data_IF_513487869697
#
_entry.id   IF_513487869697
#
_cell.length_a   1.000
_cell.length_b   1.000
_cell.length_c   1.000
_cell.angle_alpha   90.00
_cell.angle_beta   90.00
_cell.angle_gamma   90.00
#
_symmetry.space_group_name_H-M   'P 1'
#
loop_
_entity.id
_entity.type
_entity.pdbx_description
1 polymer ?
#
# COMPACT_ATOMS: atom_id res chain seq x y z
N UNK A 1 -18.78 -4.80 -0.35
CA UNK A 1 -18.22 -4.00 -0.50
C UNK A 1 -17.28 -3.57 -1.77
N UNK A 2 -16.44 -4.88 -2.38
CA UNK A 2 -15.48 -4.06 -2.93
C UNK A 2 -16.04 -3.92 -4.73
N UNK A 3 -16.89 -4.92 -4.71
CA UNK A 3 -18.18 -4.55 -6.30
C UNK A 3 -18.93 -3.15 -6.04
N UNK A 4 -19.03 -2.72 -5.30
CA UNK A 4 -19.68 -1.37 -5.10
C UNK A 4 -18.83 -0.49 -5.26
N UNK A 5 -17.32 -0.38 -5.02
CA UNK A 5 -16.14 0.72 -5.38
C UNK A 5 -16.31 0.99 -6.36
N UNK A 6 -16.54 2.10 -7.05
CA UNK A 6 -16.57 2.91 -8.27
C UNK A 6 -15.86 4.06 -8.20
N UNK A 7 -14.69 4.10 -8.65
CA UNK A 7 -13.34 5.22 -8.63
C UNK A 7 -12.51 4.88 -9.43
N UNK A 8 -12.08 6.08 -10.27
CA UNK A 8 -10.84 5.83 -11.36
C UNK A 8 -9.19 5.39 -11.08
N UNK A 9 -9.13 5.17 -9.57
CA UNK A 9 -8.02 4.66 -8.83
C UNK A 9 -8.35 3.67 -8.10
N UNK A 10 -9.41 3.03 -8.36
CA UNK A 10 -10.06 1.90 -7.27
C UNK A 10 -10.14 0.67 -8.67
N UNK A 11 -9.15 -0.38 -8.51
CA UNK A 11 -9.69 -1.93 -9.57
C UNK A 11 -11.18 -1.89 -9.43
N UNK A 12 -11.87 -2.46 -11.23
CA UNK A 12 -13.47 -2.80 -10.47
C UNK A 12 -13.00 -4.49 -10.38
N UNK A 13 -14.55 -4.43 -9.82
CA UNK A 13 -14.30 -6.41 -9.47
C UNK A 13 -15.73 -6.07 -10.31
N UNK A 14 -15.69 -7.28 -11.21
CA UNK A 14 -16.89 -7.41 -12.41
C UNK A 14 -17.24 -8.57 -11.39
N UNK A 15 -16.83 -9.80 -10.56
CA UNK A 15 -17.53 -11.05 -9.96
C UNK A 15 -16.51 -11.83 -9.72
N UNK A 16 -16.93 -12.65 -9.31
CA UNK A 16 -15.72 -14.13 -8.62
C UNK A 16 -16.52 -15.53 -9.83
N UNK A 17 -15.49 -15.99 -9.39
CA UNK A 17 -15.79 -17.32 -10.17
C UNK A 17 -14.70 -18.69 -9.23
N UNK A 18 -15.37 -19.87 -9.35
CA UNK A 18 -14.80 -21.15 -9.14
C UNK A 18 -13.60 -21.61 -10.02
N UNK A 19 -12.56 -21.80 -10.42
CA UNK A 19 -11.59 -22.67 -11.48
C UNK A 19 -10.88 -23.45 -10.71
N UNK A 20 -11.37 -24.66 -11.40
CA UNK A 20 -11.09 -25.88 -10.67
C UNK A 20 -10.73 -26.15 -8.87
N UNK A 21 -12.00 -25.25 -8.05
CA UNK A 21 -12.39 -25.28 -7.28
C UNK A 21 -11.79 -23.90 -6.25
N UNK A 22 -11.06 -23.17 -6.81
CA UNK A 22 -10.15 -22.23 -6.87
C UNK A 22 -10.77 -20.86 -6.59
N UNK A 23 -11.36 -20.12 -5.37
CA UNK A 23 -12.07 -19.01 -5.77
C UNK A 23 -11.20 -18.16 -6.27
N UNK A 24 -11.96 -17.20 -7.29
CA UNK A 24 -11.12 -16.78 -8.43
C UNK A 24 -11.82 -15.13 -8.17
N UNK A 25 -11.17 -13.94 -8.20
CA UNK A 25 -11.63 -12.46 -8.33
C UNK A 25 -11.56 -12.56 -10.17
N UNK A 26 -12.57 -11.43 -10.61
CA UNK A 26 -12.78 -11.17 -11.72
C UNK A 26 -12.69 -9.47 -11.84
N UNK A 27 -12.03 -9.22 -12.40
CA UNK A 27 -11.56 -8.27 -12.85
C UNK A 27 -11.40 -7.58 -14.31
N UNK A 28 -11.47 -6.52 -14.20
CA UNK A 28 -10.59 -6.03 -16.22
C UNK A 28 -9.20 -6.14 -16.38
N UNK A 29 -8.83 -6.43 -17.32
CA UNK A 29 -7.26 -6.58 -17.43
C UNK A 29 -6.89 -5.14 -17.39
N UNK A 30 -5.90 -4.37 -16.29
CA UNK A 30 -5.72 -3.34 -15.88
C UNK A 30 -3.76 -3.44 -15.60
N UNK A 31 -3.18 -3.89 -16.78
CA UNK A 31 -2.12 -4.00 -16.38
C UNK A 31 -1.20 -3.21 -17.95
N UNK A 32 -0.21 -2.46 -17.20
CA UNK A 32 0.19 -2.15 -18.96
C UNK A 32 1.27 -2.91 -19.96
N UNK A 33 1.47 -3.29 -21.03
CA UNK A 33 1.94 -3.86 -21.85
C UNK A 33 3.19 -4.27 -21.77
N UNK A 34 4.09 -3.15 -21.02
CA UNK A 34 5.52 -3.71 -20.85
C UNK A 34 5.39 -3.75 -18.77
N UNK A 35 4.88 -4.57 -18.57
CA UNK A 35 4.89 -4.39 -16.73
C UNK A 35 4.28 -6.22 -16.46
N UNK A 36 3.88 -6.73 -15.62
CA UNK A 36 3.11 -7.69 -14.46
C UNK A 36 2.24 -7.25 -13.86
N UNK A 37 2.33 -5.35 -13.90
CA UNK A 37 1.42 -4.93 -13.23
C UNK A 37 1.06 -4.03 -12.44
N UNK A 38 2.15 -4.06 -11.24
CA UNK A 38 2.22 -3.75 -10.03
C UNK A 38 3.24 -2.03 -10.42
N UNK A 39 3.38 -0.78 -9.65
CA UNK A 39 4.11 0.04 -9.70
C UNK A 39 5.20 0.06 -9.62
N UNK A 40 6.05 -1.43 -8.86
CA UNK A 40 7.48 -1.43 -8.81
C UNK A 40 7.70 -2.09 -10.20
N UNK A 41 7.25 -3.19 -10.88
CA UNK A 41 7.83 -3.33 -12.07
C UNK A 41 7.60 -2.40 -13.10
N UNK A 42 6.48 -1.89 -12.77
CA UNK A 42 6.38 -0.34 -13.74
C UNK A 42 7.47 0.19 -14.04
N UNK A 43 7.86 0.87 -12.48
CA UNK A 43 8.77 1.78 -12.49
C UNK A 43 10.35 1.64 -13.14
N UNK A 44 10.24 -0.05 -12.79
CA UNK A 44 11.84 -0.44 -13.21
C UNK A 44 12.18 -0.46 -14.29
N UNK A 45 10.87 -0.48 -15.62
CA UNK A 45 10.88 -0.66 -17.40
C UNK A 45 10.88 0.76 -18.01
N UNK A 46 9.89 2.04 -16.54
CA UNK A 46 9.92 3.29 -16.78
C UNK A 46 10.49 4.28 -15.99
N UNK A 47 11.77 4.16 -16.30
CA UNK A 47 12.47 4.60 -14.76
C UNK A 47 12.17 6.56 -14.76
N UNK A 48 12.23 7.13 -16.11
CA UNK A 48 11.77 8.16 -16.07
C UNK A 48 10.49 8.94 -15.83
N UNK A 49 9.28 7.85 -15.39
CA UNK A 49 7.65 7.92 -15.29
C UNK A 49 7.62 9.16 -14.07
N UNK A 50 6.66 9.97 -14.19
CA UNK A 50 5.92 10.67 -12.98
C UNK A 50 5.63 10.20 -11.51
N UNK A 51 6.86 9.88 -10.95
CA UNK A 51 6.53 8.98 -9.35
C UNK A 51 5.48 10.15 -8.82
N UNK A 52 5.53 10.77 -8.80
CA UNK A 52 4.53 11.97 -7.78
C UNK A 52 3.25 12.04 -8.23
N UNK A 53 3.49 12.13 -10.08
CA UNK A 53 1.44 11.67 -10.08
C UNK A 53 1.38 9.98 -9.96
N UNK A 54 1.90 8.96 -10.12
CA UNK A 54 1.14 7.99 -9.55
C UNK A 54 1.48 7.82 -8.05
N UNK A 55 1.80 8.29 -7.09
CA UNK A 55 1.94 8.30 -5.53
C UNK A 55 0.32 9.65 -5.02
N UNK A 56 0.39 10.94 -5.87
CA UNK A 56 -1.00 11.05 -5.86
C UNK A 56 -2.25 10.58 -6.35
N UNK A 57 -2.37 9.86 -7.40
CA UNK A 57 -2.84 8.96 -7.75
C UNK A 57 -3.62 7.74 -6.87
N UNK A 58 -2.64 6.97 -5.95
CA UNK A 58 -2.61 6.22 -4.97
C UNK A 58 -3.50 7.02 -3.83
N UNK A 59 -2.97 7.94 -3.71
CA UNK A 59 -3.63 8.93 -2.52
C UNK A 59 -5.25 9.06 -2.90
N UNK A 60 -5.32 9.08 -3.77
CA UNK A 60 -6.71 9.39 -4.26
C UNK A 60 -7.63 8.67 -4.49
N UNK A 61 -7.12 7.22 -4.83
CA UNK A 61 -7.42 6.19 -4.40
C UNK A 61 -8.00 5.56 -3.05
N UNK A 62 -7.12 5.64 -1.81
CA UNK A 62 -7.48 5.78 -0.46
C UNK A 62 -8.22 6.43 -0.06
N UNK A 63 -7.81 7.60 -0.28
CA UNK A 63 -8.76 9.19 0.02
C UNK A 63 -10.64 8.73 -0.26
N UNK A 64 -11.05 7.88 -1.51
CA UNK A 64 -12.03 7.70 -2.03
C UNK A 64 -12.58 6.68 -1.18
N UNK A 65 -11.68 5.77 -0.70
CA UNK A 65 -12.06 4.51 0.06
C UNK A 65 -12.39 4.93 1.86
N UNK A 66 -11.43 5.63 1.92
CA UNK A 66 -11.60 6.17 3.40
C UNK A 66 -13.10 7.06 3.24
N UNK A 67 -13.40 7.74 1.80
CA UNK A 67 -14.40 8.97 2.37
C UNK A 67 -15.70 8.20 2.29
N UNK A 68 -15.84 7.23 2.36
CA UNK A 68 -17.45 5.87 1.78
C UNK A 68 -17.74 5.78 2.97
N UNK A 69 -19.16 5.38 2.54
CA UNK A 69 -20.36 5.25 4.17
C UNK A 69 -20.79 4.21 2.96
N UNK A 70 -20.61 2.73 3.99
CA UNK A 70 -19.56 2.21 5.60
C UNK A 70 -17.87 2.98 5.20
N UNK A 71 -17.22 2.97 5.89
CA UNK A 71 -15.46 3.65 5.51
C UNK A 71 -15.50 1.87 5.04
N UNK A 72 -14.27 2.35 4.03
CA UNK A 72 -13.77 1.06 3.72
C UNK A 72 -11.64 1.16 4.11
N UNK A 73 -11.69 0.09 4.58
CA UNK A 73 -9.96 0.33 5.08
C UNK A 73 -9.40 -0.49 4.15
N UNK A 74 -8.61 -0.08 3.49
CA UNK A 74 -7.81 -1.19 2.23
C UNK A 74 -6.98 -2.75 3.15
N UNK A 75 -6.33 -2.22 4.56
CA UNK A 75 -5.71 -3.27 5.31
C UNK A 75 -4.43 -3.60 4.62
N UNK A 76 -3.92 -3.30 3.44
CA UNK A 76 -2.75 -4.16 2.66
C UNK A 76 -2.09 -3.02 1.62
N UNK A 77 -2.15 -1.41 1.61
CA UNK A 77 -1.32 -0.58 0.98
C UNK A 77 0.05 -1.48 0.81
N UNK A 78 0.40 -1.52 -0.26
CA UNK A 78 1.75 -1.95 -0.80
C UNK A 78 2.26 -1.73 -2.47
N UNK A 79 2.91 -2.10 -3.03
CA UNK A 79 3.12 -1.67 -3.87
C UNK A 79 2.74 -2.70 -5.16
N UNK A 80 3.21 -4.13 -4.50
CA UNK A 80 2.39 -4.94 -5.31
C UNK A 80 0.77 -4.60 -5.44
N UNK A 81 0.33 -4.14 -4.89
CA UNK A 81 -1.25 -3.86 -4.81
C UNK A 81 -1.97 -2.69 -5.48
N UNK A 82 -1.18 -2.26 -6.00
CA UNK A 82 -1.33 -0.77 -6.92
C UNK A 82 -0.63 -0.94 -8.61
N UNK A 83 -1.79 -1.41 -9.07
CA UNK A 83 -1.71 -1.95 -10.76
C UNK A 83 -1.56 -0.15 -11.39
N UNK A 84 -0.52 -0.66 -12.59
CA UNK A 84 -0.54 0.70 -13.43
C UNK A 84 -1.02 0.18 -15.07
N UNK A 85 -2.10 1.01 -15.67
CA UNK A 85 -2.24 0.63 -17.19
C UNK A 85 -1.69 1.28 -18.24
N UNK A 86 -2.24 1.14 -19.59
CA UNK A 86 -1.58 1.77 -20.29
C UNK A 86 -1.66 3.23 -20.61
N UNK A 87 -2.58 3.91 -19.51
CA UNK A 87 -2.72 5.55 -19.81
C UNK A 87 -1.83 5.88 -18.67
N UNK A 88 -1.20 4.71 -18.05
CA UNK A 88 -0.30 5.23 -16.94
C UNK A 88 -0.91 6.12 -15.62
N UNK A 89 -2.46 5.56 -15.52
CA UNK A 89 -3.19 5.44 -14.81
C UNK A 89 -3.29 4.16 -13.50
N UNK A 90 -2.95 4.47 -12.52
CA UNK A 90 -2.93 3.74 -11.31
C UNK A 90 -4.61 3.24 -11.11
N UNK A 91 -4.60 1.93 -10.11
CA UNK A 91 -5.68 1.42 -10.01
C UNK A 91 -4.95 0.61 -8.56
N UNK A 92 -5.83 0.55 -7.23
CA UNK A 92 -5.75 -0.32 -6.18
C UNK A 92 -6.16 -1.24 -6.15
N UNK A 93 -5.72 -2.32 -5.89
CA UNK A 93 -6.22 -3.88 -5.69
C UNK A 93 -6.40 -4.26 -4.84
N UNK A 94 -6.95 -5.78 -4.32
CA UNK A 94 -6.74 -6.36 -3.04
C UNK A 94 -7.16 -5.70 -1.86
N UNK A 95 -7.58 -4.81 -1.73
CA UNK A 95 -8.70 -3.95 -0.83
C UNK A 95 -9.78 -4.75 0.08
N UNK A 96 -9.56 -4.76 1.13
CA UNK A 96 -10.85 -5.71 1.65
C UNK A 96 -11.36 -6.81 2.19
N UNK A 97 -10.26 -7.75 1.11
CA UNK A 97 -9.95 -9.18 1.04
C UNK A 97 -8.99 -9.98 2.43
N UNK A 98 -9.08 -8.72 3.38
CA UNK A 98 -7.85 -9.03 4.35
C UNK A 98 -9.01 -9.60 5.74
N UNK A 99 -9.93 -8.80 5.37
CA UNK A 99 -11.29 -9.04 6.62
C UNK A 99 -11.72 -10.67 6.52
N UNK A 100 -12.04 -10.71 5.01
CA UNK A 100 -12.41 -12.17 4.57
C UNK A 100 -11.67 -12.78 4.91
N UNK A 101 -10.27 -12.94 4.79
CA UNK A 101 -8.92 -14.00 5.07
C UNK A 101 -9.04 -13.77 6.59
N UNK A 102 -9.02 -13.13 7.70
CA UNK A 102 -8.97 -12.97 8.82
C UNK A 102 -10.13 -14.30 9.29
N UNK A 103 -11.52 -14.28 8.77
CA UNK A 103 -12.56 -14.68 9.30
C UNK A 103 -12.69 -16.34 8.75
N UNK A 104 -11.12 -16.87 7.64
CA UNK A 104 -11.40 -17.69 6.64
C UNK A 104 -10.13 -18.71 7.45
N UNK A 105 -10.43 -19.62 7.97
CA UNK A 105 -9.48 -21.16 7.93
C UNK A 105 -8.10 -20.75 7.45
N UNK A 106 -6.96 -20.17 8.57
CA UNK A 106 -5.82 -20.36 8.54
C UNK A 106 -4.86 -20.82 7.39
N UNK A 107 -5.96 -21.45 6.38
CA UNK A 107 -4.81 -21.91 5.20
C UNK A 107 -4.93 -20.84 3.86
N UNK A 108 -6.02 -19.70 4.22
CA UNK A 108 -5.30 -18.60 2.76
C UNK A 108 -4.18 -17.69 2.92
N UNK A 109 -3.72 -17.90 4.09
CA UNK A 109 -2.73 -17.14 4.75
C UNK A 109 -1.24 -17.82 3.75
N UNK A 110 -0.78 -17.77 2.77
CA UNK A 110 0.18 -18.59 2.45
C UNK A 110 1.34 -17.54 2.91
N UNK A 111 2.91 -18.03 3.63
CA UNK A 111 3.59 -17.74 4.63
C UNK A 111 4.12 -17.04 3.48
N UNK A 112 4.43 -16.70 1.79
CA UNK A 112 4.87 -16.14 1.32
C UNK A 112 4.53 -14.79 0.71
N UNK A 113 3.05 -14.56 1.11
CA UNK A 113 1.86 -13.63 1.16
C UNK A 113 2.53 -12.39 2.93
N UNK A 114 2.77 -13.11 3.64
CA UNK A 114 3.30 -11.96 4.71
C UNK A 114 4.58 -12.52 4.80
N UNK A 115 5.43 -12.59 3.63
CA UNK A 115 6.96 -11.99 3.82
C UNK A 115 7.02 -10.46 2.71
N UNK A 116 7.54 -9.65 3.68
CA UNK A 116 7.78 -8.17 3.10
C UNK A 116 6.55 -7.31 3.44
N UNK A 117 5.35 -7.86 3.82
CA UNK A 117 4.17 -6.91 4.11
C UNK A 117 4.44 -6.30 5.23
N UNK A 118 4.63 -6.90 6.26
CA UNK A 118 5.45 -6.33 7.55
C UNK A 118 6.08 -5.15 7.66
N UNK A 119 6.91 -4.84 6.36
CA UNK A 119 7.58 -3.19 6.56
C UNK A 119 6.61 -1.80 5.84
N UNK A 120 5.49 -2.09 5.52
CA UNK A 120 4.20 -1.09 5.46
C UNK A 120 3.36 -1.65 6.74
N UNK A 121 4.06 -2.70 7.52
CA UNK A 121 2.83 -1.77 9.01
C UNK A 121 3.06 -1.64 9.99
N UNK A 122 2.05 -0.54 10.51
CA UNK A 122 1.60 0.22 11.44
C UNK A 122 2.42 -0.51 13.27
N UNK A 123 3.00 0.33 13.96
CA UNK A 123 3.20 -0.88 15.41
C UNK A 123 2.16 -0.88 15.85
N UNK A 124 1.10 -0.37 15.94
CA UNK A 124 -0.59 -0.96 16.63
C UNK A 124 -0.76 -2.69 15.72
N UNK A 125 -0.42 -2.44 14.75
CA UNK A 125 -0.62 -3.76 14.20
C UNK A 125 -0.10 -4.99 14.25
N UNK A 126 0.72 -4.99 15.09
CA UNK A 126 1.98 -5.70 15.53
C UNK A 126 1.29 -6.56 17.11
N UNK A 127 0.44 -6.23 17.19
CA UNK A 127 -0.56 -6.28 18.57
C UNK A 127 -1.67 -7.56 18.23
N UNK A 128 -1.55 -8.41 19.63
CA UNK A 128 -2.37 -9.73 19.14
C UNK A 128 -3.95 -9.18 18.53
N UNK A 129 -4.80 -9.83 17.80
CA UNK A 129 -6.17 -9.02 17.33
C UNK A 129 -6.25 -7.74 16.69
N UNK A 130 -5.20 -7.32 16.91
CA UNK A 130 -4.94 -6.28 16.27
C UNK A 130 -6.04 -5.82 14.92
N UNK A 131 -7.15 -4.86 14.73
CA UNK A 131 -7.63 -4.49 13.43
C UNK A 131 -7.28 -3.40 12.59
N UNK A 132 -7.03 -3.71 11.27
CA UNK A 132 -6.54 -2.15 10.55
C UNK A 132 -7.62 -1.13 10.57
N UNK A 133 -6.83 -0.02 10.01
CA UNK A 133 -7.83 1.20 10.34
C UNK A 133 -7.63 2.15 9.21
N UNK A 134 -8.34 3.40 8.72
CA UNK A 134 -7.59 4.09 8.30
C UNK A 134 -6.73 4.38 8.55
N UNK A 135 -5.78 4.60 9.94
CA UNK A 135 -4.41 5.39 10.14
C UNK A 135 -3.47 4.50 10.08
N UNK A 136 -4.29 3.04 9.85
CA UNK A 136 -2.94 2.18 9.39
C UNK A 136 -2.52 1.76 7.96
N UNK A 137 -3.74 2.88 7.22
CA UNK A 137 -3.45 2.27 5.47
C UNK A 137 -2.33 4.06 5.56
N UNK A 138 -3.11 4.73 6.43
CA UNK A 138 -1.50 5.84 5.97
C UNK A 138 -0.07 6.00 6.45
N UNK A 139 0.15 4.95 7.37
CA UNK A 139 1.07 4.35 7.56
C UNK A 139 1.75 3.79 5.92
N UNK A 140 1.29 3.09 5.65
CA UNK A 140 1.48 2.07 4.68
C UNK A 140 1.80 3.18 3.59
N UNK A 141 0.94 4.15 3.62
CA UNK A 141 1.00 5.03 2.24
C UNK A 141 2.33 5.64 2.36
N UNK A 142 2.70 5.67 3.34
CA UNK A 142 4.46 6.46 3.83
C UNK A 142 5.66 5.69 3.53
N UNK A 143 5.20 4.69 3.86
CA UNK A 143 6.01 3.42 3.24
C UNK A 143 6.09 3.24 1.69
N UNK A 144 4.99 2.97 1.36
CA UNK A 144 4.62 3.13 -0.51
C UNK A 144 5.27 4.36 -0.88
N UNK A 145 5.23 5.54 -0.72
CA UNK A 145 5.99 6.59 -1.14
C UNK A 145 7.53 6.63 -0.79
N UNK A 146 7.73 5.94 0.20
CA UNK A 146 9.61 5.69 0.52
C UNK A 146 9.75 4.91 -1.00
N UNK A 147 9.07 3.72 -1.28
CA UNK A 147 9.50 2.67 -2.14
C UNK A 147 9.63 3.35 -3.35
N UNK A 148 8.08 3.97 -4.05
CA UNK A 148 8.36 4.51 -5.02
C UNK A 148 9.19 5.47 -5.31
N UNK A 149 9.48 6.35 -4.38
CA UNK A 149 10.39 7.10 -5.07
C UNK A 149 11.75 6.56 -4.97
N UNK A 150 12.07 5.38 -4.13
CA UNK A 150 13.49 5.15 -4.27
C UNK A 150 13.63 3.82 -5.30
N UNK A 151 12.87 3.21 -4.87
CA UNK A 151 12.83 1.47 -5.74
C UNK A 151 13.45 0.61 -4.19
N UNK A 152 13.60 1.27 -3.07
CA UNK A 152 14.26 0.30 -2.17
C UNK A 152 12.92 0.06 -1.48
N UNK A 153 13.01 -0.80 -0.62
CA UNK A 153 12.00 -1.62 0.49
C UNK A 153 12.32 -0.75 1.60
N UNK A 154 11.26 -0.33 2.53
CA UNK A 154 11.12 0.48 3.30
C UNK A 154 12.35 -0.48 4.43
N UNK A 155 12.66 -0.02 5.44
CA UNK A 155 13.45 -0.99 6.54
C UNK A 155 14.83 -1.70 5.80
N UNK A 156 15.30 -0.85 4.75
CA UNK A 156 16.01 -1.64 3.60
C UNK A 156 17.38 -2.57 4.80
N UNK A 157 18.14 -1.86 5.58
CA UNK A 157 19.19 -1.94 6.57
C UNK A 157 18.64 -3.40 7.55
N UNK A 158 17.27 -3.70 7.25
CA UNK A 158 17.60 -4.99 8.68
C UNK A 158 17.11 -5.92 7.15
N UNK A 159 17.38 -7.20 7.73
CA UNK A 159 17.93 -8.16 6.59
C UNK A 159 16.77 -9.15 7.16
N UNK A 160 15.84 -9.48 8.46
CA UNK A 160 14.87 -10.26 8.74
C UNK A 160 13.66 -9.87 8.86
N UNK A 161 12.15 -10.42 8.81
CA UNK A 161 11.03 -10.03 9.53
C UNK A 161 11.28 -9.63 10.93
N UNK A 162 11.91 -10.39 11.79
CA UNK A 162 12.06 -10.05 13.15
C UNK A 162 12.60 -8.74 13.38
N UNK A 163 13.81 -8.42 12.62
CA UNK A 163 14.57 -7.18 12.49
C UNK A 163 13.23 -6.42 12.21
N UNK A 164 12.97 -5.89 11.39
CA UNK A 164 11.63 -5.31 10.60
C UNK A 164 10.86 -4.75 11.83
N UNK A 165 10.32 -6.06 12.85
CA UNK A 165 9.30 -6.04 14.08
C UNK A 165 9.57 -5.49 14.98
N UNK A 166 10.94 -5.31 15.32
CA UNK A 166 11.86 -4.85 16.54
C UNK A 166 11.89 -3.43 16.04
N UNK A 167 12.38 -3.03 15.08
CA UNK A 167 12.45 -1.55 14.76
C UNK A 167 11.20 -0.93 14.80
N UNK A 168 10.04 -1.62 13.95
CA UNK A 168 8.65 -0.29 14.26
C UNK A 168 8.20 -0.79 15.60
N UNK A 169 8.92 -1.78 16.47
CA UNK A 169 8.20 -1.79 17.59
C UNK A 169 8.67 -0.22 18.69
N UNK A 170 9.95 -0.24 18.22
CA UNK A 170 10.78 0.82 19.29
C UNK A 170 10.94 1.65 18.59
N UNK A 171 10.21 2.23 17.32
CA UNK A 171 9.35 3.17 16.78
C UNK A 171 10.52 3.69 16.05
N UNK A 172 11.68 3.09 15.31
CA UNK A 172 12.30 3.50 14.45
C UNK A 172 11.60 3.54 13.14
N UNK A 173 11.73 4.59 12.20
CA UNK A 173 11.58 5.14 11.34
C UNK A 173 12.24 4.87 9.78
N UNK A 174 12.26 4.61 8.66
CA UNK A 174 12.80 5.18 7.60
C UNK A 174 13.87 6.61 7.84
N UNK A 175 15.43 6.35 7.55
CA UNK A 175 16.36 7.95 7.45
C UNK A 175 16.30 7.90 6.39
N UNK A 176 16.74 9.41 5.83
CA UNK A 176 17.31 9.13 4.14
C UNK A 176 18.49 9.28 4.27
N UNK A 177 19.67 8.50 5.43
CA UNK A 177 21.02 8.21 5.60
C UNK A 177 20.48 7.00 4.17
N UNK A 178 19.61 6.11 4.69
CA UNK A 178 19.30 4.51 4.08
C UNK A 178 19.11 4.94 2.83
N UNK A 179 18.39 5.83 2.27
CA UNK A 179 17.93 6.34 1.33
C UNK A 179 18.53 6.89 0.00
N UNK A 180 19.40 7.37 -0.54
CA UNK A 180 20.38 8.09 -0.75
C UNK A 180 20.04 8.67 -2.72
N UNK A 181 18.87 7.25 -2.91
CA UNK A 181 18.27 8.10 -4.09
C UNK A 181 17.50 8.91 -4.32
N UNK A 182 16.73 9.19 -2.58
CA UNK A 182 15.68 10.66 -2.32
C UNK A 182 16.71 11.46 -1.86
N UNK A 183 16.85 12.87 -1.87
CA UNK A 183 17.74 13.63 -1.65
C UNK A 183 17.37 13.76 -0.09
N UNK A 184 17.98 14.26 0.83
CA UNK A 184 17.29 14.19 2.62
C UNK A 184 16.83 15.66 2.73
N UNK A 185 16.96 16.52 1.67
CA UNK A 185 16.65 18.03 1.09
C UNK A 185 14.96 17.82 0.78
N UNK A 186 14.51 16.78 0.23
CA UNK A 186 13.41 16.65 -0.35
C UNK A 186 12.06 16.99 0.66
N UNK A 187 10.78 17.54 0.37
CA UNK A 187 9.65 17.68 1.24
C UNK A 187 9.32 16.59 1.62
N UNK A 188 9.35 15.39 0.34
CA UNK A 188 8.72 14.25 0.81
C UNK A 188 9.18 13.06 2.72
N UNK A 189 9.95 13.34 2.63
CA UNK A 189 10.79 13.30 3.81
C UNK A 189 9.76 13.95 5.18
N UNK A 190 8.84 15.06 4.97
CA UNK A 190 8.10 15.46 5.97
C UNK A 190 6.96 15.01 5.88
N UNK A 191 6.13 14.68 4.86
CA UNK A 191 4.94 13.83 4.64
C UNK A 191 5.39 12.76 4.90
N UNK A 192 6.20 11.61 4.54
CA UNK A 192 6.11 10.38 5.15
C UNK A 192 6.45 10.14 6.54
N UNK A 193 7.14 11.13 7.38
CA UNK A 193 7.04 11.13 9.01
C UNK A 193 5.72 11.60 9.38
N UNK A 194 5.12 12.33 8.87
CA UNK A 194 3.87 12.75 9.75
C UNK A 194 3.03 11.04 9.04
N UNK A 195 2.78 10.55 8.47
CA UNK A 195 2.47 9.43 7.96
C UNK A 195 2.78 8.26 9.02
N UNK A 196 4.05 8.50 9.56
CA UNK A 196 4.34 7.62 10.40
C UNK A 196 4.61 8.00 11.72
N UNK A 197 4.08 8.83 12.30
CA UNK A 197 3.69 9.06 13.91
C UNK A 197 3.43 7.84 14.55
N UNK A 198 4.17 7.83 15.47
CA UNK A 198 3.71 6.87 16.27
C UNK A 198 2.43 6.85 16.67
N UNK A 199 1.71 7.91 17.05
CA UNK A 199 0.55 7.47 17.83
C UNK A 199 -0.53 8.20 16.09
N UNK A 200 -1.36 7.05 15.85
CA UNK A 200 -2.43 6.92 14.66
C UNK A 200 -3.24 8.39 14.88
N UNK A 201 -3.60 9.08 15.57
CA UNK A 201 -4.34 10.25 15.65
C UNK A 201 -3.80 11.31 15.18
N UNK A 202 -2.56 11.36 14.65
CA UNK A 202 -2.21 11.95 15.25
C UNK A 202 -2.04 12.44 13.39
N UNK A 203 -1.47 11.01 12.67
CA UNK A 203 -1.35 10.96 10.97
C UNK A 203 -2.47 12.00 10.09
N UNK A 204 -1.94 12.52 9.33
CA UNK A 204 -2.98 13.22 8.18
C UNK A 204 -4.32 11.99 7.73
N UNK A 205 -5.26 12.43 7.57
CA UNK A 205 -5.80 12.13 6.61
C UNK A 205 -5.70 11.75 5.12
N UNK A 206 -6.21 10.84 4.65
CA UNK A 206 -5.71 10.95 2.59
C UNK A 206 -6.33 12.28 1.67
N UNK A 207 -6.92 12.94 2.67
CA UNK A 207 -7.87 14.00 1.89
C UNK A 207 -7.05 15.21 1.46
N UNK A 208 -5.85 14.86 2.75
CA UNK A 208 -5.06 16.14 2.79
C UNK A 208 -3.95 15.62 2.41
N UNK A 209 -3.21 14.76 2.07
CA UNK A 209 -2.14 14.14 1.41
C UNK A 209 -2.32 14.04 0.02
N UNK A 210 -3.29 14.32 -0.58
CA UNK A 210 -4.03 14.14 -2.22
C UNK A 210 -3.29 15.77 -2.52
N UNK A 211 -3.19 16.63 -1.90
CA UNK A 211 -3.32 18.31 -2.23
C UNK A 211 -1.49 18.39 -1.54
N UNK A 212 -0.83 17.71 -0.83
CA UNK A 212 0.55 17.52 -0.56
C UNK A 212 1.44 17.23 -0.98
N UNK A 213 1.18 15.44 -1.75
CA UNK A 213 2.03 14.75 -2.82
C UNK A 213 2.08 15.42 -4.04
#
# INVERSE_FOLDING_TARGET
>A
IWMECQHPRVLELLGYAYIEGIPCLISPWCVHRCSNGNITEYLIRNPDADRLRLITQVAEGLAYLHDRDPVVVHSDVKPANVLVNDKEDVKLCDFGVSKLLQDAPSGFTTTASIKGTLRYSAKELLQEDAESTTMSDVYAFGSLILQVMTGKLPYVNFNSDMGVIKAIWDGVTPSPEDYPELPASDPLWDVMRECWDEEPSNRPVMQDLVKTV
#
